data_IF_082814469026
#
_entry.id   IF_082814469026
#
_cell.length_a   1.000
_cell.length_b   1.000
_cell.length_c   1.000
_cell.angle_alpha   90.00
_cell.angle_beta   90.00
_cell.angle_gamma   90.00
#
_symmetry.space_group_name_H-M   'P 1'
#
loop_
_entity.id
_entity.type
_entity.pdbx_description
1 polymer ?
#
# COMPACT_ATOMS: atom_id res chain seq x y z
N UNK A 1 27.00 -11.04 27.19
CA UNK A 1 25.49 -10.85 26.87
C UNK A 1 24.54 -10.43 28.37
N UNK A 2 24.52 -9.39 28.46
CA UNK A 2 23.78 -8.83 29.67
C UNK A 2 22.20 -9.39 30.04
N UNK A 3 22.11 -9.81 31.31
CA UNK A 3 20.79 -10.24 31.25
C UNK A 3 19.54 -9.97 30.09
N UNK A 4 19.94 -8.02 30.04
CA UNK A 4 18.51 -7.66 29.32
C UNK A 4 18.37 -8.71 28.27
N UNK A 5 19.70 -8.56 27.32
CA UNK A 5 19.80 -8.64 25.93
C UNK A 5 18.83 -10.15 25.75
N UNK A 6 20.01 -10.65 27.03
CA UNK A 6 19.40 -12.34 26.90
C UNK A 6 17.83 -12.60 26.96
N UNK A 7 16.60 -11.58 28.04
CA UNK A 7 15.48 -11.34 27.96
C UNK A 7 14.88 -10.92 26.36
N UNK A 8 15.60 -10.20 26.12
CA UNK A 8 14.87 -9.70 24.38
C UNK A 8 15.31 -10.95 23.86
N UNK A 9 16.09 -11.57 23.54
CA UNK A 9 16.33 -12.78 22.68
C UNK A 9 15.17 -13.77 22.83
N UNK A 10 15.03 -14.07 23.89
CA UNK A 10 13.96 -14.69 24.27
C UNK A 10 12.79 -14.56 23.60
N UNK A 11 12.17 -12.95 24.03
CA UNK A 11 10.99 -12.46 23.51
C UNK A 11 11.13 -12.66 22.04
N UNK A 12 11.80 -12.11 21.26
CA UNK A 12 12.12 -11.85 19.98
C UNK A 12 11.62 -13.52 19.23
N UNK A 13 12.45 -14.24 20.03
CA UNK A 13 12.46 -15.91 19.98
C UNK A 13 10.60 -16.41 19.43
N UNK A 14 10.13 -16.15 20.53
CA UNK A 14 8.52 -15.98 20.74
C UNK A 14 7.57 -15.66 19.49
N UNK A 15 8.19 -14.09 19.72
CA UNK A 15 7.33 -13.60 18.37
C UNK A 15 7.67 -14.18 16.99
N UNK A 16 8.80 -14.64 17.03
CA UNK A 16 9.21 -14.87 15.96
C UNK A 16 8.71 -16.47 15.42
N UNK A 17 8.52 -17.04 16.37
CA UNK A 17 8.22 -18.49 16.36
C UNK A 17 6.48 -18.52 16.26
N UNK A 18 5.63 -17.50 17.06
CA UNK A 18 4.21 -17.14 16.55
C UNK A 18 4.46 -16.58 15.08
N UNK A 19 4.89 -15.76 14.40
CA UNK A 19 4.82 -15.32 12.77
C UNK A 19 5.38 -16.70 12.20
N UNK A 20 6.14 -17.48 12.00
CA UNK A 20 6.22 -18.13 11.34
C UNK A 20 5.23 -19.51 11.30
N UNK A 21 4.59 -19.89 12.76
CA UNK A 21 3.04 -20.41 12.84
C UNK A 21 2.45 -19.79 11.89
N UNK A 22 2.27 -18.85 12.27
CA UNK A 22 0.88 -18.20 11.40
C UNK A 22 1.03 -17.94 9.56
N UNK A 23 2.12 -17.85 8.99
CA UNK A 23 2.93 -17.56 7.77
C UNK A 23 2.51 -19.35 7.47
N UNK A 24 3.09 -20.16 8.26
CA UNK A 24 3.24 -21.51 8.09
C UNK A 24 1.49 -22.07 7.95
N UNK A 25 0.92 -21.60 8.58
CA UNK A 25 -0.60 -22.12 8.28
C UNK A 25 -1.53 -21.30 7.41
N UNK A 26 -1.19 -19.86 7.58
CA UNK A 26 -1.99 -19.05 6.43
C UNK A 26 -2.63 -19.49 5.27
N UNK A 27 -3.78 -19.70 4.67
CA UNK A 27 -4.09 -19.91 3.28
C UNK A 27 -2.74 -18.95 2.25
N UNK A 28 -2.60 -20.34 1.68
CA UNK A 28 -1.43 -19.91 0.48
C UNK A 28 -2.25 -19.35 -0.62
N UNK A 29 -2.08 -17.45 -1.24
CA UNK A 29 -2.05 -16.67 -2.34
C UNK A 29 -0.65 -16.21 -2.95
N UNK A 30 -0.79 -16.16 -4.03
CA UNK A 30 0.11 -15.31 -4.70
C UNK A 30 -0.04 -13.89 -5.28
N UNK A 31 -1.08 -13.50 -5.20
CA UNK A 31 -1.56 -12.18 -5.12
C UNK A 31 -0.49 -10.86 -5.13
N UNK A 32 0.12 -11.28 -3.52
CA UNK A 32 0.79 -10.12 -3.17
C UNK A 32 2.18 -10.70 -4.24
N UNK A 33 2.69 -11.27 -4.79
CA UNK A 33 4.04 -11.73 -5.37
C UNK A 33 3.69 -11.09 -6.96
N UNK A 34 2.51 -11.78 -7.61
CA UNK A 34 1.95 -11.16 -8.57
C UNK A 34 1.76 -9.72 -8.66
N UNK A 35 1.19 -9.16 -7.72
CA UNK A 35 0.78 -7.32 -7.85
C UNK A 35 2.72 -6.42 -7.51
N UNK A 36 3.38 -7.21 -6.63
CA UNK A 36 5.08 -6.74 -6.73
C UNK A 36 5.98 -7.03 -8.19
N UNK A 37 5.71 -8.24 -8.97
CA UNK A 37 6.15 -8.45 -10.11
C UNK A 37 5.54 -7.78 -11.51
N UNK A 38 4.37 -7.70 -11.12
CA UNK A 38 3.41 -6.58 -12.19
C UNK A 38 3.97 -5.35 -11.93
N UNK A 39 4.15 -4.47 -11.09
CA UNK A 39 4.50 -3.20 -10.49
C UNK A 39 6.03 -2.94 -11.38
N UNK A 40 6.76 -3.93 -10.82
CA UNK A 40 8.53 -3.70 -11.05
C UNK A 40 8.27 -3.85 -12.28
N UNK A 41 7.36 -4.75 -13.25
CA UNK A 41 7.27 -5.24 -14.77
C UNK A 41 7.36 -3.89 -15.73
N UNK A 42 6.48 -3.19 -15.10
CA UNK A 42 5.76 -1.44 -15.45
C UNK A 42 6.58 -1.14 -15.20
N UNK A 43 7.50 -0.45 -13.71
CA UNK A 43 8.50 0.54 -14.19
C UNK A 43 9.29 0.29 -14.60
N UNK A 44 10.18 -0.85 -15.43
CA UNK A 44 11.10 -1.50 -16.37
C UNK A 44 10.79 -0.49 -17.67
N UNK A 45 9.13 -1.36 -18.18
CA UNK A 45 9.35 -0.18 -19.30
C UNK A 45 8.82 0.95 -19.20
N UNK A 46 8.41 1.36 -18.51
CA UNK A 46 8.06 3.29 -18.33
C UNK A 46 9.06 4.07 -18.27
N UNK A 47 9.89 3.72 -16.90
CA UNK A 47 11.00 4.32 -16.69
C UNK A 47 10.02 5.38 -15.58
N UNK A 48 11.22 6.50 -15.48
CA UNK A 48 10.83 7.13 -14.20
C UNK A 48 9.41 7.84 -14.97
N UNK A 49 8.03 8.02 -14.46
CA UNK A 49 6.92 8.52 -14.69
C UNK A 49 6.88 9.91 -14.08
N UNK A 50 5.80 11.07 -14.33
CA UNK A 50 5.48 12.07 -13.51
C UNK A 50 4.73 11.50 -12.60
N UNK A 51 5.05 12.19 -11.04
CA UNK A 51 4.02 11.62 -9.90
C UNK A 51 3.01 12.80 -10.42
N UNK A 52 1.47 12.67 -10.07
CA UNK A 52 0.45 13.81 -10.19
C UNK A 52 1.03 15.27 -9.61
N UNK A 53 0.71 16.04 -9.98
CA UNK A 53 0.81 17.23 -9.50
C UNK A 53 0.32 17.63 -8.19
N UNK A 54 -0.97 17.39 -7.49
CA UNK A 54 -1.34 17.16 -6.44
C UNK A 54 -0.66 16.50 -5.10
N UNK A 55 0.05 15.62 -5.35
CA UNK A 55 0.70 13.98 -5.10
C UNK A 55 1.91 14.90 -4.37
N UNK A 56 2.63 15.85 -4.79
CA UNK A 56 3.85 16.58 -5.33
C UNK A 56 4.35 17.20 -4.22
N UNK A 57 5.44 17.03 -3.42
CA UNK A 57 5.63 18.09 -2.02
C UNK A 57 5.59 19.53 -2.59
N UNK A 58 4.61 19.81 -1.30
CA UNK A 58 4.42 21.49 -1.40
C UNK A 58 5.70 22.35 -0.22
N UNK A 59 6.08 21.45 0.48
CA UNK A 59 6.77 22.18 1.51
C UNK A 59 7.99 23.40 1.46
N UNK A 60 8.20 23.25 -0.02
CA UNK A 60 9.69 23.74 -0.22
C UNK A 60 9.01 25.36 -0.81
N UNK A 61 10.18 26.13 -1.32
CA UNK A 61 9.65 27.71 -1.59
C UNK A 61 9.73 27.69 -2.95
N UNK A 62 8.34 28.35 -3.53
CA UNK A 62 8.49 28.00 -4.84
C UNK A 62 7.15 26.65 -5.77
N UNK A 63 6.88 26.12 -4.53
CA UNK A 63 6.40 24.67 -4.78
C UNK A 63 4.57 25.26 -5.15
N UNK A 64 4.16 25.93 -4.64
CA UNK A 64 2.45 27.01 -5.04
C UNK A 64 2.79 27.51 -6.56
N UNK A 65 4.40 28.02 -6.92
CA UNK A 65 3.99 28.55 -8.13
C UNK A 65 4.30 27.44 -9.84
N UNK A 66 5.15 26.37 -8.58
CA UNK A 66 4.57 25.06 -9.73
C UNK A 66 3.34 23.95 -9.28
N UNK A 67 2.35 24.66 -8.84
CA UNK A 67 1.31 24.17 -8.55
C UNK A 67 1.36 22.62 -8.21
N UNK A 68 2.54 22.15 -7.29
CA UNK A 68 2.69 21.27 -6.70
C UNK A 68 1.96 21.19 -5.32
N UNK A 69 1.13 20.04 -5.18
CA UNK A 69 0.35 19.85 -3.87
C UNK A 69 -1.21 20.66 -3.85
N UNK A 70 -1.34 21.18 -5.01
CA UNK A 70 -2.61 21.91 -5.41
C UNK A 70 -3.93 20.82 -5.47
N UNK A 71 -4.85 21.02 -4.89
CA UNK A 71 -5.99 20.15 -5.09
C UNK A 71 -5.87 18.26 -3.82
N UNK A 72 -4.41 18.45 -3.22
CA UNK A 72 -4.27 17.44 -2.19
C UNK A 72 -5.55 16.72 -1.34
N UNK A 73 -6.31 15.82 -1.42
CA UNK A 73 -7.39 15.74 -0.40
C UNK A 73 -6.72 14.40 0.92
N UNK A 74 -7.46 15.22 1.80
CA UNK A 74 -6.49 14.71 3.18
C UNK A 74 -7.70 13.25 3.37
N UNK A 75 -7.09 12.32 3.23
CA UNK A 75 -8.53 11.12 3.28
C UNK A 75 -8.91 10.93 4.89
N UNK A 76 -8.20 11.85 5.99
CA UNK A 76 -8.39 11.64 7.39
C UNK A 76 -9.69 12.57 6.83
N UNK A 77 -10.14 13.56 6.49
CA UNK A 77 -10.91 14.27 6.31
C UNK A 77 -12.14 14.06 5.69
N UNK A 78 -12.32 12.72 5.18
CA UNK A 78 -13.40 12.25 4.60
C UNK A 78 -14.31 10.80 5.32
N UNK A 79 -15.25 10.40 4.74
CA UNK A 79 -16.08 9.69 5.52
C UNK A 79 -14.91 8.46 5.21
N UNK A 80 -15.39 7.20 5.86
CA UNK A 80 -14.55 6.16 5.77
C UNK A 80 -12.64 6.31 6.06
N UNK A 81 -12.26 7.28 6.04
CA UNK A 81 -11.12 7.55 6.03
C UNK A 81 -10.40 7.37 4.18
N UNK A 82 -11.15 7.41 3.04
CA UNK A 82 -10.83 7.14 1.49
C UNK A 82 -11.11 8.34 0.87
N UNK A 83 -10.57 8.71 0.03
CA UNK A 83 -10.67 9.26 -1.00
C UNK A 83 -10.38 8.77 -2.12
N UNK A 84 -11.24 9.28 -3.09
CA UNK A 84 -10.97 8.51 -4.39
C UNK A 84 -10.39 9.50 -5.39
N UNK A 85 -9.11 9.80 -5.09
CA UNK A 85 -8.33 10.21 -6.05
C UNK A 85 -7.18 9.94 -6.93
N UNK A 86 -6.87 10.41 -7.95
CA UNK A 86 -5.88 9.73 -8.49
C UNK A 86 -3.62 9.64 -8.36
N UNK A 87 -3.92 8.21 -7.81
CA UNK A 87 -2.47 7.91 -7.45
C UNK A 87 -1.26 7.42 -8.31
N UNK A 88 -1.74 7.19 -9.06
CA UNK A 88 -0.68 7.17 -10.39
C UNK A 88 -0.49 7.97 -10.96
N UNK A 89 0.74 8.03 -11.90
CA UNK A 89 1.16 8.94 -13.05
C UNK A 89 -0.48 8.50 -14.34
N UNK A 90 -0.32 9.59 -15.29
CA UNK A 90 -1.32 9.58 -15.82
C UNK A 90 -1.37 8.27 -17.19
N UNK A 91 0.00 8.11 -17.39
CA UNK A 91 -0.03 6.56 -18.62
C UNK A 91 -0.30 5.54 -17.54
N UNK A 92 -0.95 5.50 -16.38
CA UNK A 92 -1.07 4.56 -15.50
C UNK A 92 -2.22 4.59 -14.95
N UNK A 93 -3.46 5.60 -14.98
CA UNK A 93 -4.69 5.41 -14.12
C UNK A 93 -5.31 4.65 -14.38
N UNK A 94 -5.61 3.49 -15.32
CA UNK A 94 -6.31 2.52 -15.35
C UNK A 94 -5.52 1.26 -14.85
N UNK A 95 -4.13 1.34 -14.27
CA UNK A 95 -3.50 0.28 -14.26
C UNK A 95 -3.93 -0.33 -12.79
N UNK A 96 -4.02 -1.91 -12.55
CA UNK A 96 -3.93 -2.65 -11.44
C UNK A 96 -3.20 -3.24 -11.45
N UNK A 97 -2.66 -3.29 -10.08
CA UNK A 97 -1.33 -4.32 -9.77
C UNK A 97 -1.28 -5.48 -8.49
N UNK A 98 -2.72 -5.28 -8.03
CA UNK A 98 -2.81 -5.75 -6.98
C UNK A 98 -4.36 -6.37 -7.34
N UNK A 99 -4.59 -8.28 -7.10
CA UNK A 99 -6.31 -8.38 -7.43
C UNK A 99 -5.84 -9.48 -6.46
N UNK A 100 -6.75 -9.58 -5.50
CA UNK A 100 -6.91 -10.06 -4.16
C UNK A 100 -7.60 -11.56 -4.79
N UNK A 101 -6.85 -12.64 -4.53
CA UNK A 101 -7.84 -13.84 -4.39
C UNK A 101 -9.29 -13.85 -3.76
N UNK A 102 -10.04 -14.85 -3.71
CA UNK A 102 -11.14 -15.18 -2.90
C UNK A 102 -10.54 -16.33 -1.62
N UNK A 103 -9.22 -16.63 -1.45
CA UNK A 103 -9.32 -17.84 -0.20
C UNK A 103 -8.24 -16.53 1.21
N UNK A 104 -8.91 -16.70 2.30
CA UNK A 104 -8.47 -16.94 3.42
C UNK A 104 -9.21 -15.45 3.48
N UNK A 105 -8.51 -14.50 3.83
CA UNK A 105 -8.34 -13.43 4.50
C UNK A 105 -8.80 -12.18 3.31
N UNK A 106 -8.10 -12.56 2.14
CA UNK A 106 -8.13 -11.94 1.06
C UNK A 106 -9.94 -11.86 0.47
N UNK A 107 -10.28 -12.40 0.90
CA UNK A 107 -12.03 -12.58 0.39
C UNK A 107 -12.75 -11.16 1.06
N UNK A 108 -12.48 -11.28 3.07
CA UNK A 108 -12.11 -10.03 3.34
C UNK A 108 -11.53 -8.04 2.94
N UNK A 109 -11.10 -8.72 2.17
CA UNK A 109 -10.13 -7.65 1.45
C UNK A 109 -10.77 -7.23 0.60
N UNK A 110 -11.25 -8.01 -0.41
CA UNK A 110 -12.22 -7.79 -1.47
C UNK A 110 -13.69 -7.10 -0.90
N UNK A 111 -14.45 -6.98 0.18
CA UNK A 111 -15.36 -6.70 0.65
C UNK A 111 -15.00 -5.16 1.17
N UNK A 112 -14.04 -5.56 1.66
CA UNK A 112 -13.35 -4.49 1.92
C UNK A 112 -13.29 -3.16 1.03
N UNK A 113 -12.64 -3.30 -0.01
CA UNK A 113 -12.38 -2.67 -1.23
C UNK A 113 -13.76 -2.07 -1.74
N UNK A 114 -14.38 -3.14 -1.87
CA UNK A 114 -15.68 -2.80 -2.37
C UNK A 114 -16.64 -2.05 -1.69
N UNK A 115 -16.54 -1.80 -0.24
CA UNK A 115 -17.35 -1.03 0.59
C UNK A 115 -16.92 0.89 0.73
N UNK A 116 -15.06 0.26 0.73
CA UNK A 116 -14.60 1.65 0.46
C UNK A 116 -15.14 2.72 -0.96
N UNK A 117 -15.30 1.55 -2.10
CA UNK A 117 -15.56 2.36 -3.41
C UNK A 117 -17.00 2.86 -3.64
N UNK A 118 -17.67 2.07 -2.22
CA UNK A 118 -19.62 2.86 -2.56
C UNK A 118 -19.43 3.94 -2.08
N UNK A 119 -20.27 4.47 -3.64
CA UNK A 119 -20.71 5.96 -2.49
C UNK A 119 -22.33 5.74 -2.17
N UNK A 120 -21.94 6.72 -0.60
CA UNK A 120 -23.47 7.01 -0.45
C UNK A 120 -24.25 7.57 -0.94
#
# INVERSE_FOLDING_TARGET
LSRRQRQMCIRDRIILSEAVIYIATAPKSNSANNAIAAAMDCVRKTGNLKVPTHLQDSHYKGAAKLGHGLGYQYAHDFDKHYVQQQYLPDELTDSVFYEPSTMGYESKVQEHMKWLKEEK
#
